data_IF_145375647533
#
_entry.id   IF_145375647533
#
_cell.length_a   1.000
_cell.length_b   1.000
_cell.length_c   1.000
_cell.angle_alpha   90.00
_cell.angle_beta   90.00
_cell.angle_gamma   90.00
#
_symmetry.space_group_name_H-M   'P 1'
#
loop_
_entity.id
_entity.type
_entity.pdbx_description
1 polymer ?
#
# COMPACT_ATOMS: atom_id res chain seq x y z
N UNK A 1 -9.67 -68.02 46.61
CA UNK A 1 -10.37 -66.82 45.37
C UNK A 1 -9.14 -65.88 44.40
N UNK A 2 -8.89 -66.52 43.50
CA UNK A 2 -7.56 -65.56 42.96
C UNK A 2 -8.36 -65.19 41.34
N UNK A 3 -8.67 -64.21 41.35
CA UNK A 3 -9.07 -63.33 40.47
C UNK A 3 -8.22 -63.18 38.96
N UNK A 4 -7.90 -63.90 38.36
CA UNK A 4 -7.16 -64.08 37.47
C UNK A 4 -6.70 -62.94 36.42
N UNK A 5 -5.42 -61.87 36.87
CA UNK A 5 -5.39 -61.05 36.42
C UNK A 5 -4.35 -60.78 34.91
N UNK A 6 -4.97 -62.07 34.43
CA UNK A 6 -4.10 -61.84 32.91
C UNK A 6 -4.55 -61.74 31.30
N UNK A 7 -6.23 -61.57 31.61
CA UNK A 7 -6.93 -60.98 30.63
C UNK A 7 -6.24 -59.18 30.35
N UNK A 8 -5.20 -59.55 30.00
CA UNK A 8 -4.92 -58.11 29.19
C UNK A 8 -5.69 -58.00 27.84
N UNK A 9 -6.55 -57.48 27.65
CA UNK A 9 -7.36 -57.28 26.29
C UNK A 9 -6.22 -56.55 25.28
N UNK A 10 -5.91 -57.44 24.47
CA UNK A 10 -5.09 -56.98 23.60
C UNK A 10 -5.95 -56.49 22.54
N UNK A 11 -5.55 -55.22 22.13
CA UNK A 11 -6.23 -53.90 21.14
C UNK A 11 -6.47 -54.83 19.57
N UNK A 12 -7.37 -54.62 19.34
CA UNK A 12 -7.13 -54.85 17.55
C UNK A 12 -6.08 -54.83 16.98
N UNK A 13 -5.54 -55.61 16.07
CA UNK A 13 -4.50 -55.79 15.69
C UNK A 13 -3.93 -54.14 14.64
N UNK A 14 -5.26 -54.13 13.63
CA UNK A 14 -5.15 -52.55 13.11
C UNK A 14 -5.11 -51.14 14.28
N UNK A 15 -5.40 -51.68 15.32
CA UNK A 15 -5.42 -50.47 16.53
C UNK A 15 -3.65 -50.04 16.24
N UNK A 16 -2.91 -51.42 16.64
CA UNK A 16 -1.57 -51.35 16.85
C UNK A 16 -0.74 -50.70 15.54
N UNK A 17 -0.98 -50.99 14.42
CA UNK A 17 -0.31 -50.73 12.93
C UNK A 17 -0.96 -49.11 13.11
N UNK A 18 -1.94 -48.84 13.33
CA UNK A 18 -2.34 -47.23 13.61
C UNK A 18 -1.83 -46.64 14.86
N UNK A 19 -1.25 -47.31 15.96
CA UNK A 19 -1.05 -46.43 17.12
C UNK A 19 0.78 -46.13 16.70
N UNK A 20 1.13 -47.33 16.49
CA UNK A 20 2.58 -47.17 15.84
C UNK A 20 3.25 -46.14 14.35
N UNK A 21 1.93 -45.10 13.62
CA UNK A 21 1.97 -44.18 13.28
C UNK A 21 1.67 -42.70 13.70
N UNK A 22 1.47 -43.39 14.98
CA UNK A 22 1.36 -42.08 15.72
C UNK A 22 2.24 -40.62 15.88
N UNK A 23 3.68 -41.02 16.19
CA UNK A 23 4.49 -40.11 16.09
C UNK A 23 4.40 -39.33 14.86
N UNK A 24 4.57 -39.96 14.05
CA UNK A 24 4.69 -39.47 12.13
C UNK A 24 3.40 -38.27 12.14
N UNK A 25 1.52 -38.83 12.66
CA UNK A 25 0.82 -37.89 12.25
C UNK A 25 0.61 -36.74 12.89
N UNK A 26 1.73 -37.05 14.51
CA UNK A 26 1.60 -35.87 15.21
C UNK A 26 2.92 -34.90 14.75
N UNK A 27 3.89 -35.13 13.82
CA UNK A 27 4.96 -34.54 13.61
C UNK A 27 4.92 -33.61 12.00
N UNK A 28 3.74 -34.82 11.21
CA UNK A 28 2.70 -34.12 10.32
C UNK A 28 2.22 -32.81 10.59
N UNK A 29 1.36 -32.94 11.91
CA UNK A 29 0.09 -32.01 12.40
C UNK A 29 1.17 -30.69 12.62
N UNK A 30 2.24 -30.99 13.62
CA UNK A 30 3.00 -29.81 13.68
C UNK A 30 3.87 -29.24 12.45
N UNK A 31 4.31 -29.70 11.48
CA UNK A 31 4.83 -29.64 10.15
C UNK A 31 3.58 -28.21 9.32
N UNK A 32 2.57 -29.08 9.45
CA UNK A 32 0.91 -28.26 8.82
C UNK A 32 0.81 -27.06 9.77
N UNK A 33 1.17 -27.18 10.88
CA UNK A 33 0.88 -25.76 11.72
C UNK A 33 1.50 -24.81 11.45
N UNK A 34 2.90 -25.41 11.82
CA UNK A 34 4.24 -24.04 11.35
C UNK A 34 3.98 -23.73 10.16
N UNK A 35 3.73 -24.39 9.06
CA UNK A 35 3.95 -23.73 7.66
C UNK A 35 2.40 -22.96 7.55
N UNK A 36 1.27 -23.28 8.44
CA UNK A 36 0.57 -22.18 8.21
C UNK A 36 0.67 -20.88 9.01
N UNK A 37 1.25 -20.99 10.61
CA UNK A 37 1.98 -20.04 11.10
C UNK A 37 2.59 -18.92 10.27
N UNK A 38 3.71 -19.23 9.72
CA UNK A 38 4.36 -18.83 9.14
C UNK A 38 3.94 -17.85 7.63
N UNK A 39 2.92 -18.81 6.95
CA UNK A 39 2.37 -18.09 5.94
C UNK A 39 1.16 -16.62 6.63
N UNK A 40 1.00 -17.12 7.86
CA UNK A 40 -0.02 -16.18 8.26
C UNK A 40 0.75 -14.94 8.48
N UNK A 41 1.68 -14.92 9.28
CA UNK A 41 2.73 -14.22 9.75
C UNK A 41 2.86 -13.29 8.40
N UNK A 42 3.68 -13.43 7.50
CA UNK A 42 3.82 -13.17 6.03
C UNK A 42 2.51 -12.15 5.43
N UNK A 43 1.14 -12.85 5.58
CA UNK A 43 -0.12 -12.52 5.00
C UNK A 43 -0.25 -11.17 6.27
N UNK A 44 0.29 -11.09 7.33
CA UNK A 44 -0.24 -9.92 8.34
C UNK A 44 1.07 -8.83 7.79
N UNK A 45 1.79 -9.17 7.65
CA UNK A 45 3.07 -8.10 7.74
C UNK A 45 2.85 -7.16 6.06
N UNK A 46 2.28 -7.95 5.58
CA UNK A 46 1.84 -7.23 4.18
C UNK A 46 0.31 -6.57 3.72
N UNK A 47 -0.63 -7.00 5.17
CA UNK A 47 -1.99 -6.31 5.56
C UNK A 47 -1.45 -5.03 6.39
N UNK A 48 -0.71 -5.29 7.39
CA UNK A 48 0.06 -3.94 8.21
C UNK A 48 0.80 -3.42 7.41
N UNK A 49 1.46 -3.37 6.73
CA UNK A 49 2.32 -2.34 5.63
C UNK A 49 1.42 -1.70 5.23
N UNK A 50 0.35 -2.23 4.45
CA UNK A 50 -0.97 -2.20 3.53
C UNK A 50 -1.86 -0.63 4.23
N UNK A 51 -2.33 -1.09 5.72
CA UNK A 51 -2.88 -0.57 6.74
C UNK A 51 -2.00 0.79 7.20
N UNK A 52 -0.53 0.78 7.82
CA UNK A 52 -0.11 2.11 7.71
C UNK A 52 0.26 3.12 6.33
N UNK A 53 0.37 2.22 5.42
CA UNK A 53 0.41 2.82 4.03
C UNK A 53 -1.37 4.15 3.78
N UNK A 54 -2.03 3.19 4.49
CA UNK A 54 -3.58 4.35 4.38
C UNK A 54 -3.57 4.98 5.25
N UNK A 55 -3.02 5.25 6.57
CA UNK A 55 -2.70 5.89 7.74
C UNK A 55 -2.09 6.98 6.89
N UNK A 56 -1.06 6.73 6.62
CA UNK A 56 0.67 7.53 6.39
C UNK A 56 -0.58 8.89 4.97
N UNK A 57 -1.35 8.23 4.12
CA UNK A 57 -2.28 8.57 3.07
C UNK A 57 -2.91 9.76 3.42
N UNK A 58 -4.33 9.25 4.47
CA UNK A 58 -5.08 9.86 5.35
C UNK A 58 -4.13 11.07 5.68
N UNK A 59 -3.25 11.05 6.51
CA UNK A 59 -2.74 12.57 7.38
C UNK A 59 -2.10 13.08 6.27
N UNK A 60 -1.59 12.90 5.81
CA UNK A 60 -0.99 13.51 3.98
C UNK A 60 -2.13 14.10 3.32
N UNK A 61 -3.24 13.62 3.30
CA UNK A 61 -4.37 14.12 1.99
C UNK A 61 -4.92 15.42 2.80
N UNK A 62 -5.00 15.19 4.44
CA UNK A 62 -5.64 16.45 5.36
C UNK A 62 -4.87 17.41 5.18
N UNK A 63 -3.67 17.02 5.47
CA UNK A 63 -2.37 18.22 5.18
C UNK A 63 -2.36 18.76 3.91
N UNK A 64 -2.17 18.02 2.84
CA UNK A 64 -3.15 18.60 1.37
C UNK A 64 -3.77 19.61 1.33
N UNK A 65 -5.16 19.16 2.69
CA UNK A 65 -6.51 20.23 1.64
C UNK A 65 -6.37 21.28 2.86
N UNK A 66 -5.22 21.41 4.07
CA UNK A 66 -5.48 22.96 5.02
C UNK A 66 -5.05 23.62 4.31
N UNK A 67 -5.54 24.86 4.69
CA UNK A 67 -5.67 25.90 4.28
C UNK A 67 -4.52 26.72 4.03
N UNK A 68 -3.07 26.92 5.30
CA UNK A 68 -2.19 26.85 5.23
C UNK A 68 -0.83 26.21 4.48
N UNK A 69 -0.17 27.37 3.32
CA UNK A 69 0.52 26.70 2.49
C UNK A 69 1.79 25.89 3.12
N UNK A 70 2.58 25.91 4.25
CA UNK A 70 3.36 25.07 4.83
C UNK A 70 2.79 23.93 5.35
N UNK A 71 1.30 23.62 5.24
CA UNK A 71 1.07 22.39 5.98
C UNK A 71 0.61 21.67 4.36
N UNK A 72 0.13 22.18 3.04
CA UNK A 72 -0.12 21.82 2.21
C UNK A 72 0.98 21.09 1.23
N UNK A 73 2.69 22.23 1.53
CA UNK A 73 3.34 21.98 1.23
C UNK A 73 3.94 20.42 1.96
N UNK A 74 3.78 20.25 3.20
CA UNK A 74 4.08 19.06 3.98
C UNK A 74 3.63 17.51 3.24
N UNK A 75 2.11 17.93 2.50
CA UNK A 75 1.11 16.81 2.76
C UNK A 75 1.71 16.20 1.11
N UNK A 76 1.78 17.39 0.42
CA UNK A 76 2.52 17.10 -0.91
C UNK A 76 3.40 15.99 -1.48
N UNK A 77 4.79 16.34 -0.10
CA UNK A 77 6.15 16.15 -0.29
C UNK A 77 5.72 14.75 0.31
N UNK A 78 4.62 14.15 1.24
CA UNK A 78 4.54 13.06 1.90
C UNK A 78 3.61 12.26 1.09
N UNK A 79 2.70 13.07 0.26
CA UNK A 79 1.88 12.06 -1.10
C UNK A 79 2.66 11.01 -2.13
N UNK A 80 4.12 12.58 -2.24
CA UNK A 80 4.68 12.17 -3.08
C UNK A 80 5.56 10.95 -2.47
N UNK A 81 5.93 10.96 -1.83
CA UNK A 81 6.89 10.01 -0.84
C UNK A 81 6.01 8.20 -1.45
N UNK A 82 4.60 8.43 -0.63
CA UNK A 82 3.82 7.47 -0.88
C UNK A 82 4.12 6.82 -1.99
N UNK A 83 3.90 7.72 -3.15
CA UNK A 83 3.67 7.44 -4.81
C UNK A 83 4.97 6.88 -5.18
N UNK A 84 6.28 7.20 -4.58
CA UNK A 84 7.42 6.06 -4.79
C UNK A 84 7.34 5.53 -4.08
N UNK A 85 6.61 4.73 -2.98
CA UNK A 85 7.03 3.44 -2.19
C UNK A 85 6.48 2.45 -3.04
N UNK A 86 7.16 1.09 -2.81
CA UNK A 86 6.94 0.13 -3.37
C UNK A 86 5.34 -0.78 -2.99
N UNK A 87 4.79 0.01 -1.61
CA UNK A 87 3.66 -0.16 -1.28
C UNK A 87 2.55 0.59 -1.97
N UNK A 88 2.19 1.41 -2.69
CA UNK A 88 2.08 1.47 -4.09
C UNK A 88 1.33 1.28 -5.04
N UNK A 89 0.41 0.08 -5.24
CA UNK A 89 0.08 -0.72 -6.39
C UNK A 89 -0.68 0.07 -7.29
N UNK A 90 -0.96 -0.13 -8.37
CA UNK A 90 -1.47 0.45 -9.41
C UNK A 90 -2.91 1.01 -8.99
N UNK A 91 -3.67 0.82 -8.18
CA UNK A 91 -5.16 0.93 -7.48
C UNK A 91 -4.52 2.37 -6.41
N UNK A 92 -3.26 2.38 -5.69
CA UNK A 92 -3.31 3.26 -4.66
C UNK A 92 -2.87 4.36 -5.27
N UNK A 93 -2.43 4.14 -6.23
CA UNK A 93 -1.63 5.15 -7.25
C UNK A 93 -2.41 6.13 -8.31
N UNK A 94 -3.70 5.29 -8.58
CA UNK A 94 -5.21 5.82 -9.09
C UNK A 94 -5.82 7.05 -7.77
N UNK A 95 -5.26 6.51 -6.97
CA UNK A 95 -6.37 7.46 -5.79
C UNK A 95 -4.82 8.28 -5.21
N UNK A 96 -4.10 8.31 -5.30
CA UNK A 96 -2.88 9.90 -5.43
C UNK A 96 -2.93 10.14 -6.40
N UNK A 97 -3.16 9.73 -7.63
CA UNK A 97 -3.60 11.00 -8.66
C UNK A 97 -4.76 11.29 -9.11
N UNK A 98 -6.00 11.27 -8.05
CA UNK A 98 -7.19 11.95 -7.83
C UNK A 98 -6.64 13.19 -6.85
N UNK A 99 -5.91 12.63 -5.43
CA UNK A 99 -5.75 13.71 -4.70
C UNK A 99 -5.00 14.93 -5.56
N UNK A 100 -4.39 14.73 -6.80
CA UNK A 100 -3.67 15.39 -7.20
C UNK A 100 -4.62 16.99 -8.36
N UNK A 101 -5.44 16.18 -8.02
CA UNK A 101 -6.42 17.28 -8.44
C UNK A 101 -7.36 18.17 -8.00
N UNK A 102 -7.38 18.30 -6.26
CA UNK A 102 -7.45 19.07 -5.67
C UNK A 102 -6.37 20.02 -5.36
N UNK A 103 -5.47 20.00 -6.29
CA UNK A 103 -3.93 21.20 -6.04
C UNK A 103 -3.71 21.60 -7.15
N UNK A 104 -4.01 20.66 -8.69
CA UNK A 104 -3.56 21.02 -9.90
C UNK A 104 -4.96 21.80 -10.95
N UNK A 105 -5.35 22.31 -10.89
CA UNK A 105 -6.36 22.95 -11.88
C UNK A 105 -5.88 23.22 -13.07
N UNK A 106 -6.67 22.38 -14.12
CA UNK A 106 -6.31 22.07 -15.07
C UNK A 106 -6.48 23.92 -15.79
N UNK A 107 -5.20 24.50 -16.18
CA UNK A 107 -5.82 26.54 -16.55
C UNK A 107 -6.66 26.02 -17.39
N UNK A 108 -7.49 26.54 -17.64
CA UNK A 108 -8.73 26.69 -18.00
C UNK A 108 -8.37 27.91 -19.68
N UNK A 109 -9.61 28.31 -20.27
CA UNK A 109 -9.05 29.44 -21.63
C UNK A 109 -8.75 30.38 -20.62
N UNK A 110 -6.81 30.85 -21.18
CA UNK A 110 -6.77 32.03 -20.45
C UNK A 110 -6.28 32.96 -21.56
N UNK A 111 -6.81 34.30 -21.50
CA UNK A 111 -5.84 35.02 -22.55
C UNK A 111 -4.80 35.12 -23.14
N UNK A 112 -4.41 35.17 -23.95
CA UNK A 112 -2.84 34.91 -24.41
C UNK A 112 -2.25 36.31 -23.92
N UNK A 113 -0.88 36.35 -23.14
CA UNK A 113 -0.20 37.03 -22.74
C UNK A 113 -0.41 37.38 -21.10
N UNK A 114 -1.89 36.15 -20.71
CA UNK A 114 -1.85 36.39 -19.23
C UNK A 114 -0.96 35.61 -18.37
N UNK A 115 -0.34 35.88 -17.40
CA UNK A 115 0.85 34.99 -16.78
C UNK A 115 -0.48 34.33 -15.66
N UNK A 116 -0.29 33.05 -15.36
CA UNK A 116 -1.10 32.74 -14.01
C UNK A 116 -0.23 32.52 -13.00
N UNK A 117 0.07 33.11 -11.76
CA UNK A 117 1.17 32.97 -11.09
C UNK A 117 0.99 31.49 -10.10
N UNK A 118 1.86 30.61 -10.09
CA UNK A 118 1.68 29.25 -9.60
C UNK A 118 2.30 29.17 -8.44
N UNK A 119 1.52 28.39 -7.51
CA UNK A 119 2.23 28.56 -6.16
C UNK A 119 3.27 27.20 -6.18
N UNK A 120 3.94 27.52 -4.92
CA UNK A 120 5.14 26.38 -4.27
C UNK A 120 4.51 24.79 -4.41
N UNK A 121 3.26 24.76 -3.62
CA UNK A 121 2.33 23.79 -3.70
C UNK A 121 2.33 23.13 -4.81
N UNK A 122 1.62 23.99 -6.22
CA UNK A 122 1.07 23.24 -7.23
C UNK A 122 2.52 22.66 -8.37
N UNK A 123 3.47 23.76 -7.81
CA UNK A 123 5.19 23.07 -8.37
C UNK A 123 5.59 22.02 -8.07
N UNK A 124 4.90 21.58 -6.60
CA UNK A 124 5.50 20.47 -6.08
C UNK A 124 4.93 19.59 -6.53
N UNK A 125 3.15 19.39 -6.52
CA UNK A 125 2.18 18.94 -6.11
C UNK A 125 2.18 18.47 -8.39
N UNK A 126 2.96 19.20 -8.97
CA UNK A 126 3.23 18.68 -10.67
C UNK A 126 4.13 17.31 -10.54
N UNK A 127 5.13 17.79 -9.67
CA UNK A 127 6.67 17.08 -10.12
C UNK A 127 5.61 15.57 -9.13
N UNK A 128 5.28 15.99 -7.95
CA UNK A 128 4.23 14.16 -7.65
C UNK A 128 3.29 13.75 -8.83
N UNK A 129 2.52 14.48 -9.61
CA UNK A 129 1.71 13.72 -10.90
C UNK A 129 2.81 12.99 -11.69
N UNK A 130 3.91 14.12 -12.09
CA UNK A 130 5.09 12.93 -13.06
C UNK A 130 5.68 12.32 -12.57
N UNK A 131 5.68 11.94 -11.22
CA UNK A 131 6.23 10.32 -10.22
C UNK A 131 4.68 9.55 -10.53
N UNK A 132 3.83 9.79 -10.58
CA UNK A 132 2.80 8.82 -9.91
C UNK A 132 2.32 8.95 -11.86
N UNK A 133 2.41 9.29 -12.86
CA UNK A 133 1.78 9.06 -13.91
C UNK A 133 3.00 8.16 -14.82
N UNK A 134 4.73 8.53 -14.10
CA UNK A 134 5.72 7.12 -14.79
C UNK A 134 5.65 6.10 -14.05
N UNK A 135 4.85 5.78 -12.87
CA UNK A 135 4.82 4.25 -12.32
C UNK A 135 3.38 4.01 -12.68
N UNK A 136 2.27 5.05 -13.10
CA UNK A 136 1.40 4.17 -13.61
C UNK A 136 1.57 3.70 -15.42
N UNK A 137 2.96 4.65 -15.84
CA UNK A 137 3.50 3.88 -17.77
C UNK A 137 2.51 5.02 -17.66
N UNK A 138 1.73 5.77 -17.72
CA UNK A 138 1.24 6.99 -18.24
C UNK A 138 2.14 8.19 -18.91
N UNK A 139 2.06 8.66 -19.94
CA UNK A 139 2.57 10.12 -20.22
C UNK A 139 1.78 10.91 -19.77
N UNK A 140 3.02 12.15 -18.91
CA UNK A 140 2.20 13.12 -17.89
C UNK A 140 1.76 14.65 -19.12
N UNK A 141 0.73 15.21 -18.79
CA UNK A 141 0.50 15.92 -19.35
C UNK A 141 1.25 17.54 -19.32
N UNK A 142 1.11 17.95 -20.82
CA UNK A 142 2.03 18.93 -21.07
C UNK A 142 1.83 19.88 -19.97
N UNK A 143 0.52 20.62 -19.66
CA UNK A 143 0.50 21.58 -18.20
C UNK A 143 0.92 20.95 -17.30
N UNK A 144 0.81 19.97 -16.80
CA UNK A 144 1.15 19.35 -15.61
C UNK A 144 2.99 19.84 -15.77
N UNK A 145 3.58 18.86 -16.90
CA UNK A 145 4.86 19.40 -16.86
C UNK A 145 5.80 20.91 -17.29
N UNK A 146 4.80 21.70 -17.97
CA UNK A 146 5.00 22.96 -17.68
C UNK A 146 5.37 23.23 -16.26
N UNK A 147 4.06 23.08 -15.62
CA UNK A 147 4.01 23.56 -14.02
C UNK A 147 4.83 22.71 -13.35
N UNK A 148 5.56 22.02 -13.19
CA UNK A 148 6.64 20.81 -12.62
C UNK A 148 8.10 21.73 -13.15
N UNK A 149 8.29 22.20 -14.10
CA UNK A 149 9.23 23.03 -14.71
C UNK A 149 9.39 24.52 -14.53
N UNK A 150 8.50 25.17 -13.80
CA UNK A 150 8.24 26.66 -14.16
C UNK A 150 7.62 27.12 -13.18
N UNK A 151 7.87 28.28 -12.32
CA UNK A 151 7.12 28.98 -11.62
C UNK A 151 5.80 29.90 -11.96
N UNK A 152 5.85 30.09 -13.75
CA UNK A 152 4.74 30.84 -13.84
C UNK A 152 4.17 29.87 -15.59
N UNK A 153 3.02 29.70 -15.62
CA UNK A 153 2.42 28.99 -16.64
C UNK A 153 2.24 30.09 -17.70
N UNK A 154 2.93 29.87 -19.45
CA UNK A 154 2.73 31.17 -20.12
C UNK A 154 2.01 30.63 -21.30
N UNK A 155 0.92 30.77 -21.75
CA UNK A 155 0.31 30.39 -22.97
C UNK A 155 0.82 31.20 -24.08
N UNK A 156 1.75 30.52 -24.90
CA UNK A 156 1.99 31.21 -26.50
C UNK A 156 0.75 30.93 -27.72
#
# INVERSE_FOLDING_TARGET
MVVDASQASSLPTWVEWVSALAPFFTLLAAAVAGTIAVLSLRQRRVADAKSEWWTRFAWASDLLLDPRAERQEIGVRTLTLLARSGLAHAEELEIVDAAWGEVLVEPGVVPLGTAVPVSRVQVLAARGRQVTDARLGRPTEPWVAEIAGNIAVTRA
#
